data_IF_908034684990
#
_entry.id   IF_908034684990
#
_cell.length_a   1.000
_cell.length_b   1.000
_cell.length_c   1.000
_cell.angle_alpha   90.00
_cell.angle_beta   90.00
_cell.angle_gamma   90.00
#
_symmetry.space_group_name_H-M   'P 1'
#
loop_
_entity.id
_entity.type
_entity.pdbx_description
1 polymer ?
#
# COMPACT_ATOMS: atom_id res chain seq x y z
N UNK A 1 4.29 -11.12 -14.45
CA UNK A 1 3.03 -11.13 -14.64
C UNK A 1 3.63 -9.19 -15.07
N UNK A 2 3.29 -9.00 -16.46
CA UNK A 2 3.76 -7.99 -16.79
C UNK A 2 2.59 -6.61 -17.00
N UNK A 3 2.83 -5.07 -16.49
CA UNK A 3 1.29 -4.92 -16.61
C UNK A 3 1.60 -3.86 -17.95
N UNK A 4 0.39 -4.03 -18.43
CA UNK A 4 0.30 -3.73 -20.26
C UNK A 4 -0.34 -2.06 -20.18
N UNK A 5 0.30 -1.09 -20.39
CA UNK A 5 0.21 0.27 -20.63
C UNK A 5 -0.44 0.52 -22.42
N UNK A 6 -1.53 1.13 -21.97
CA UNK A 6 -1.88 1.75 -23.60
C UNK A 6 -0.59 2.95 -24.65
N UNK A 7 0.06 2.60 -25.23
CA UNK A 7 0.80 3.49 -26.15
C UNK A 7 1.39 4.83 -25.47
N UNK A 8 -0.29 5.50 -25.21
CA UNK A 8 -0.06 7.24 -25.24
C UNK A 8 0.85 7.39 -23.38
N UNK A 9 0.37 6.34 -22.87
CA UNK A 9 1.14 6.48 -21.35
C UNK A 9 2.82 6.34 -21.78
N UNK A 10 3.20 5.90 -22.94
CA UNK A 10 4.37 5.42 -23.34
C UNK A 10 5.03 7.10 -24.05
N UNK A 11 4.39 7.39 -24.85
CA UNK A 11 4.67 8.36 -25.52
C UNK A 11 4.62 9.74 -24.27
N UNK A 12 4.35 9.96 -23.41
CA UNK A 12 4.29 10.99 -22.09
C UNK A 12 5.32 10.97 -21.60
N UNK A 13 5.48 9.60 -21.61
CA UNK A 13 6.77 9.32 -20.96
C UNK A 13 8.38 9.90 -21.55
N UNK A 14 8.00 8.88 -22.93
CA UNK A 14 9.67 9.80 -23.76
C UNK A 14 9.35 11.33 -23.82
N UNK A 15 7.72 11.71 -24.32
CA UNK A 15 8.22 13.35 -24.78
C UNK A 15 8.86 13.91 -22.89
N UNK A 16 8.42 13.52 -21.76
CA UNK A 16 8.96 13.94 -20.76
C UNK A 16 10.35 13.84 -20.17
N UNK A 17 10.79 12.88 -20.45
CA UNK A 17 12.53 12.20 -19.97
C UNK A 17 13.19 12.24 -21.64
N UNK A 18 13.16 12.22 -22.59
CA UNK A 18 13.84 12.22 -23.80
C UNK A 18 14.22 10.69 -23.98
N UNK A 19 13.76 9.73 -23.53
CA UNK A 19 14.06 8.37 -23.60
C UNK A 19 14.05 7.13 -24.56
N UNK A 20 14.41 6.18 -24.48
CA UNK A 20 14.69 5.36 -25.76
C UNK A 20 13.97 3.84 -25.09
N UNK A 21 12.81 3.43 -24.94
CA UNK A 21 12.31 2.39 -25.03
C UNK A 21 13.11 1.47 -25.11
N UNK A 22 13.78 0.73 -26.30
CA UNK A 22 14.54 -0.22 -27.16
C UNK A 22 13.54 -1.54 -27.00
N UNK A 23 12.22 -0.91 -27.86
CA UNK A 23 11.10 -1.77 -28.04
C UNK A 23 11.66 -3.15 -29.11
N UNK A 24 11.10 -4.07 -29.17
CA UNK A 24 10.87 -4.98 -29.59
C UNK A 24 10.09 -4.69 -31.38
N UNK A 25 10.35 -5.16 -31.98
CA UNK A 25 9.77 -5.29 -33.43
C UNK A 25 8.16 -5.09 -33.10
N UNK A 26 7.66 -6.40 -32.41
CA UNK A 26 6.24 -6.73 -31.65
C UNK A 26 5.39 -5.28 -30.91
N UNK A 27 6.35 -5.27 -29.88
CA UNK A 27 6.01 -4.09 -28.83
C UNK A 27 5.80 -2.34 -29.96
N UNK A 28 7.07 -2.50 -30.93
CA UNK A 28 6.60 -1.10 -32.24
C UNK A 28 5.70 -1.26 -32.53
N UNK A 29 5.18 -2.49 -33.20
CA UNK A 29 3.60 -2.47 -33.93
C UNK A 29 3.07 -1.93 -32.86
N UNK A 30 2.75 -2.82 -31.89
CA UNK A 30 1.69 -2.71 -31.03
C UNK A 30 1.60 -0.91 -30.43
N UNK A 31 2.53 -0.18 -30.31
CA UNK A 31 2.65 1.04 -29.89
C UNK A 31 2.43 2.08 -31.64
N UNK A 32 2.24 2.05 -32.66
CA UNK A 32 1.66 1.98 -33.75
C UNK A 32 0.45 2.16 -33.71
N UNK A 33 -0.08 0.69 -33.49
CA UNK A 33 -1.34 0.38 -33.58
C UNK A 33 -2.35 0.93 -32.47
N UNK A 34 -1.66 1.25 -31.58
CA UNK A 34 -2.61 1.87 -30.08
C UNK A 34 -2.84 0.44 -29.36
N UNK A 35 -2.41 -0.54 -29.36
CA UNK A 35 -2.86 -1.98 -28.52
C UNK A 35 -1.55 -1.39 -27.15
N UNK A 36 -2.29 -2.16 -26.10
CA UNK A 36 -1.57 -2.16 -25.38
C UNK A 36 -0.66 -3.31 -24.76
N UNK A 37 0.19 -2.87 -24.01
CA UNK A 37 1.78 -3.70 -24.24
C UNK A 37 2.54 -3.27 -22.84
N UNK A 38 3.29 -4.55 -22.28
CA UNK A 38 4.22 -4.11 -21.70
C UNK A 38 5.76 -4.18 -21.66
N UNK A 39 6.78 -3.28 -20.85
CA UNK A 39 7.96 -3.43 -21.41
C UNK A 39 8.44 -4.58 -19.76
N UNK A 40 9.24 -5.18 -20.11
CA UNK A 40 10.38 -6.28 -19.78
C UNK A 40 10.88 -5.73 -19.03
N UNK A 41 11.12 -6.63 -17.76
CA UNK A 41 12.12 -6.28 -16.64
C UNK A 41 13.11 -5.10 -16.82
N UNK A 42 14.34 -5.92 -17.48
CA UNK A 42 15.27 -5.51 -18.43
C UNK A 42 14.94 -3.75 -19.01
N UNK A 43 13.57 -4.02 -19.86
CA UNK A 43 13.35 -2.74 -20.54
C UNK A 43 13.00 -1.16 -19.23
N UNK A 44 12.10 -2.03 -18.14
CA UNK A 44 12.05 -1.31 -17.30
C UNK A 44 13.10 -0.62 -16.44
N UNK A 45 13.73 -1.41 -16.44
CA UNK A 45 15.33 -1.42 -15.74
C UNK A 45 16.46 -0.19 -16.23
N UNK A 46 16.44 -0.37 -17.66
CA UNK A 46 17.04 0.65 -18.56
C UNK A 46 16.55 1.65 -18.55
N UNK A 47 14.81 1.73 -18.33
CA UNK A 47 14.24 3.41 -18.81
C UNK A 47 14.54 4.00 -17.25
N UNK A 48 14.82 3.24 -15.79
CA UNK A 48 14.70 3.58 -14.27
C UNK A 48 16.60 4.40 -14.84
N UNK A 49 17.14 3.92 -15.62
CA UNK A 49 18.55 4.43 -15.97
C UNK A 49 18.84 5.43 -16.56
N UNK A 50 17.73 5.87 -17.63
CA UNK A 50 17.92 6.50 -18.26
C UNK A 50 17.20 7.70 -18.08
N UNK A 51 16.54 7.69 -16.80
CA UNK A 51 15.54 8.73 -16.30
C UNK A 51 16.86 9.14 -15.21
N UNK A 52 17.52 8.19 -14.69
CA UNK A 52 18.93 8.75 -14.05
C UNK A 52 19.98 9.27 -14.61
N UNK A 53 19.93 9.40 -15.74
CA UNK A 53 20.92 10.48 -16.63
C UNK A 53 19.97 11.72 -16.58
N UNK A 54 19.51 12.17 -16.88
CA UNK A 54 18.21 13.08 -16.97
C UNK A 54 17.69 13.86 -15.59
N UNK A 55 17.43 13.27 -14.60
CA UNK A 55 17.17 13.92 -13.50
C UNK A 55 18.16 13.03 -12.20
N UNK A 56 18.06 13.76 -11.33
CA UNK A 56 18.98 12.78 -9.87
C UNK A 56 17.90 12.13 -9.68
N UNK A 57 18.59 10.60 -9.36
CA UNK A 57 17.27 9.92 -8.51
C UNK A 57 16.64 10.19 -7.40
N UNK A 58 16.84 11.10 -6.37
CA UNK A 58 16.16 11.56 -5.23
C UNK A 58 15.28 12.97 -5.77
N UNK A 59 16.11 13.66 -6.70
CA UNK A 59 15.30 15.16 -6.84
C UNK A 59 13.90 14.55 -7.91
N UNK A 60 13.98 13.08 -8.57
CA UNK A 60 12.97 12.70 -9.37
C UNK A 60 11.85 11.74 -8.09
N UNK A 61 12.25 11.32 -7.03
CA UNK A 61 11.27 10.80 -6.19
C UNK A 61 10.79 12.08 -5.26
N UNK A 62 11.80 13.02 -4.82
CA UNK A 62 10.73 14.38 -4.24
C UNK A 62 9.73 14.87 -4.84
N UNK A 63 10.17 14.99 -6.22
CA UNK A 63 9.59 16.37 -7.51
C UNK A 63 8.17 15.12 -8.04
N UNK A 64 8.25 13.79 -7.66
CA UNK A 64 6.61 13.37 -8.63
C UNK A 64 6.46 12.69 -7.09
N UNK A 65 6.54 12.82 -5.62
CA UNK A 65 5.45 11.62 -5.16
C UNK A 65 4.72 12.31 -4.53
N UNK A 66 4.04 13.79 -5.34
CA UNK A 66 3.02 14.10 -5.10
C UNK A 66 1.61 14.05 -6.33
N UNK A 67 2.33 13.61 -7.39
CA UNK A 67 2.26 13.51 -8.18
C UNK A 67 1.45 11.95 -8.85
N UNK A 68 2.26 10.90 -8.09
CA UNK A 68 1.84 9.52 -8.13
C UNK A 68 0.41 9.21 -7.13
N UNK A 69 -0.59 9.93 -7.35
CA UNK A 69 -1.25 9.86 -5.83
C UNK A 69 -2.67 9.30 -7.43
N UNK A 70 -3.54 8.49 -6.49
CA UNK A 70 -3.70 8.45 -5.12
C UNK A 70 -2.93 6.81 -4.65
N UNK A 71 -2.80 6.96 -2.80
CA UNK A 71 -1.98 6.14 -2.45
C UNK A 71 -2.98 4.84 -1.39
N UNK A 72 -2.21 3.99 -1.38
CA UNK A 72 -3.42 2.98 -0.49
C UNK A 72 -1.86 2.26 0.45
N UNK A 73 -2.51 2.02 1.62
CA UNK A 73 -1.17 1.63 2.75
C UNK A 73 -1.67 1.03 3.58
N UNK A 74 -0.75 -0.22 3.97
CA UNK A 74 -1.30 -0.89 5.49
C UNK A 74 -0.19 -1.16 6.10
N UNK A 75 0.07 -0.58 7.19
CA UNK A 75 1.07 -0.26 8.69
C UNK A 75 0.27 -1.75 9.23
N UNK A 76 1.59 -2.31 9.31
CA UNK A 76 1.22 -3.86 10.17
C UNK A 76 2.96 -3.95 11.11
N UNK A 77 2.47 -4.17 12.39
CA UNK A 77 3.72 -4.24 13.57
C UNK A 77 3.39 -5.38 14.07
N UNK A 78 4.70 -6.16 14.14
CA UNK A 78 5.33 -7.40 14.49
C UNK A 78 5.93 -7.41 16.23
N UNK A 79 5.09 -7.55 16.74
CA UNK A 79 5.35 -7.34 17.91
C UNK A 79 4.57 -7.90 19.32
N UNK A 80 5.37 -8.72 20.05
CA UNK A 80 4.51 -10.03 20.97
C UNK A 80 3.20 -9.57 21.73
N UNK A 81 3.20 -7.94 22.33
CA UNK A 81 2.07 -7.48 21.92
C UNK A 81 0.99 -7.35 21.56
N UNK A 82 1.02 -7.09 20.30
CA UNK A 82 0.04 -7.01 19.26
C UNK A 82 0.13 -8.21 18.52
N UNK A 83 0.70 -9.42 18.88
CA UNK A 83 0.41 -10.57 18.57
C UNK A 83 -0.38 -11.38 19.45
N UNK A 84 0.07 -10.99 21.18
CA UNK A 84 -1.50 -11.75 21.81
C UNK A 84 -2.68 -10.69 21.70
N UNK A 85 -2.94 -9.97 21.37
CA UNK A 85 -3.92 -9.55 20.75
C UNK A 85 -4.59 -10.43 19.87
N UNK A 86 -3.81 -10.06 18.96
CA UNK A 86 -4.23 -10.69 17.11
C UNK A 86 -4.90 -12.51 17.68
N UNK A 87 -4.21 -13.09 19.04
CA UNK A 87 -4.58 -14.55 19.38
C UNK A 87 -6.44 -14.45 19.85
N UNK A 88 -6.81 -13.08 19.87
CA UNK A 88 -8.30 -12.80 19.96
C UNK A 88 -8.84 -13.14 19.09
N UNK A 89 -8.82 -13.07 17.53
CA UNK A 89 -9.79 -13.15 16.55
C UNK A 89 -10.80 -14.83 16.95
N UNK A 90 -12.31 -14.29 16.44
CA UNK A 90 -12.80 -15.19 16.33
C UNK A 90 -12.48 -16.40 15.30
N UNK A 91 -11.89 -15.63 14.32
CA UNK A 91 -12.05 -16.54 13.18
C UNK A 91 -10.24 -17.56 13.31
N UNK A 92 -10.75 -19.07 13.88
CA UNK A 92 -9.47 -20.00 13.95
C UNK A 92 -8.41 -19.64 12.89
N UNK A 93 -8.81 -19.47 12.18
CA UNK A 93 -7.84 -20.05 10.75
C UNK A 93 -6.60 -18.49 10.64
N UNK A 94 -7.52 -17.32 11.09
CA UNK A 94 -6.68 -16.00 11.30
C UNK A 94 -5.62 -15.58 12.57
N UNK A 95 -5.85 -17.04 13.82
CA UNK A 95 -5.25 -16.37 14.94
C UNK A 95 -3.89 -16.04 14.83
N UNK A 96 -3.20 -16.89 13.93
CA UNK A 96 -1.56 -16.62 13.17
C UNK A 96 -1.33 -15.43 12.88
N UNK A 97 -2.13 -14.87 12.23
CA UNK A 97 -2.28 -13.63 11.10
C UNK A 97 -2.34 -12.01 11.66
N UNK A 98 -1.65 -11.29 11.47
CA UNK A 98 -1.80 -10.14 11.74
C UNK A 98 -2.79 -8.90 11.07
N UNK A 99 -3.64 -8.03 11.56
CA UNK A 99 -4.31 -7.36 10.85
C UNK A 99 -3.21 -5.80 11.01
N UNK A 100 -3.60 -4.93 9.94
CA UNK A 100 -3.14 -3.90 9.63
C UNK A 100 -3.56 -2.81 10.97
N UNK A 101 -1.84 -2.23 11.79
CA UNK A 101 -2.50 -1.21 12.73
C UNK A 101 -3.26 -0.02 12.39
N UNK A 102 -2.69 0.01 11.31
CA UNK A 102 -3.26 1.26 9.98
C UNK A 102 -3.24 1.25 8.59
N UNK A 103 -4.34 1.48 8.07
CA UNK A 103 -5.06 1.23 6.63
C UNK A 103 -4.79 2.59 6.04
N UNK A 104 -5.39 2.97 5.01
CA UNK A 104 -5.17 3.96 3.60
C UNK A 104 -6.39 3.17 2.94
N UNK A 105 -7.26 2.76 2.15
CA UNK A 105 -8.23 3.56 2.83
C UNK A 105 -8.86 3.01 4.13
N UNK A 106 -9.76 3.34 5.00
CA UNK A 106 -10.51 2.65 5.64
C UNK A 106 -10.97 2.05 5.80
N UNK A 107 -10.67 0.60 6.30
CA UNK A 107 -11.37 -0.73 6.60
C UNK A 107 -12.16 -1.08 7.53
N UNK A 108 -13.44 -1.37 7.84
CA UNK A 108 -14.65 -1.94 8.42
C UNK A 108 -14.93 -2.55 8.21
N UNK A 109 -15.71 -3.26 9.85
CA UNK A 109 -16.95 -4.53 8.97
C UNK A 109 -17.92 -4.16 9.45
N UNK A 110 -19.03 -4.21 8.48
CA UNK A 110 -20.10 -4.26 8.20
C UNK A 110 -21.21 -5.60 7.70
N UNK A 111 -22.30 -5.60 8.38
CA UNK A 111 -22.99 -7.09 8.70
C UNK A 111 -23.93 -7.09 6.90
N UNK A 112 -24.39 -5.92 6.09
CA UNK A 112 -24.80 -5.82 5.04
C UNK A 112 -23.49 -6.47 4.22
N UNK A 113 -22.66 -6.35 4.12
CA UNK A 113 -21.40 -7.08 3.09
C UNK A 113 -20.67 -8.41 3.70
N UNK A 114 -21.58 -9.19 4.49
CA UNK A 114 -21.59 -10.36 4.65
C UNK A 114 -21.74 -11.16 3.55
N UNK A 115 -21.29 -12.01 2.99
CA UNK A 115 -21.84 -12.69 1.80
C UNK A 115 -20.67 -14.03 1.99
N UNK A 116 -20.77 -14.87 0.61
CA UNK A 116 -20.24 -16.32 0.57
C UNK A 116 -18.42 -15.61 0.03
N UNK A 117 -18.41 -14.62 -0.67
CA UNK A 117 -17.05 -14.14 -0.96
C UNK A 117 -16.48 -13.67 -0.18
N UNK A 118 -17.22 -12.79 0.98
CA UNK A 118 -16.78 -12.13 1.68
C UNK A 118 -17.56 -12.20 3.28
N UNK A 119 -17.03 -13.49 4.00
CA UNK A 119 -17.33 -13.61 4.77
C UNK A 119 -17.67 -13.08 6.29
N UNK A 120 -16.30 -12.32 6.07
CA UNK A 120 -16.06 -11.28 7.48
C UNK A 120 -16.63 -9.97 6.90
N UNK A 121 -17.05 -9.67 6.09
CA UNK A 121 -18.05 -8.39 5.77
C UNK A 121 -16.83 -7.21 5.89
N UNK A 122 -15.79 -7.34 5.29
CA UNK A 122 -14.77 -6.26 5.34
C UNK A 122 -15.19 -4.83 4.20
N UNK A 123 -15.44 -3.94 4.37
CA UNK A 123 -15.61 -2.66 3.67
C UNK A 123 -14.35 -1.84 3.47
N UNK A 124 -14.23 -1.57 2.42
CA UNK A 124 -13.52 -0.54 2.39
C UNK A 124 -13.91 0.85 1.78
N UNK A 125 -13.76 2.30 2.61
CA UNK A 125 -13.97 3.29 2.00
C UNK A 125 -12.79 4.07 1.81
N UNK A 126 -13.14 4.06 0.37
CA UNK A 126 -12.28 5.37 -0.51
C UNK A 126 -12.44 7.13 0.12
N UNK A 127 -11.21 6.94 0.66
CA UNK A 127 -11.42 8.49 1.47
C UNK A 127 -9.95 9.48 0.70
N UNK A 128 -10.40 10.49 0.25
CA UNK A 128 -9.64 11.34 -0.12
C UNK A 128 -10.03 12.93 0.91
N UNK A 129 -8.38 13.73 0.68
CA UNK A 129 -7.13 13.53 0.19
C UNK A 129 -6.52 12.07 0.81
N UNK A 130 -5.24 12.11 0.25
CA UNK A 130 -4.33 11.58 0.83
C UNK A 130 -3.02 12.47 0.06
N UNK A 131 -2.11 12.59 0.60
CA UNK A 131 -0.86 13.17 0.25
C UNK A 131 0.68 12.19 0.04
N UNK A 132 1.76 11.82 -0.34
CA UNK A 132 3.20 11.79 -0.28
C UNK A 132 3.97 12.66 -0.37
N UNK A 133 4.93 12.68 0.65
CA UNK A 133 6.23 13.72 0.65
C UNK A 133 7.62 12.62 1.11
N UNK A 134 8.43 12.91 0.23
CA UNK A 134 9.76 12.80 0.27
C UNK A 134 10.73 13.53 0.66
N UNK A 135 11.84 13.25 1.45
CA UNK A 135 12.98 14.28 1.70
C UNK A 135 14.34 13.81 1.81
N UNK A 136 15.41 13.49 1.24
CA UNK A 136 16.57 13.34 1.36
C UNK A 136 17.39 14.30 1.91
N UNK A 137 16.81 15.45 1.85
CA UNK A 137 17.95 17.10 2.58
C UNK A 137 17.88 17.28 3.80
N UNK A 138 16.35 16.58 4.77
CA UNK A 138 16.13 16.34 5.90
C UNK A 138 16.15 15.12 6.89
N UNK A 139 16.75 14.43 6.15
CA UNK A 139 17.36 12.91 6.38
C UNK A 139 16.51 11.83 5.74
N UNK A 140 16.84 10.84 5.08
CA UNK A 140 16.06 9.64 4.00
C UNK A 140 14.43 9.85 4.58
N UNK A 141 13.39 10.78 4.48
CA UNK A 141 12.36 10.36 5.00
C UNK A 141 11.11 10.38 3.85
N UNK A 142 10.45 9.28 4.36
CA UNK A 142 8.96 9.30 3.46
C UNK A 142 7.45 9.77 4.51
N UNK A 143 7.26 10.85 4.02
CA UNK A 143 5.50 11.06 5.01
C UNK A 143 4.52 10.96 4.03
N UNK A 144 3.44 10.15 4.92
CA UNK A 144 2.19 9.91 3.95
C UNK A 144 0.89 10.47 5.04
N UNK A 145 0.01 10.74 4.82
CA UNK A 145 -1.23 11.87 5.36
C UNK A 145 -2.25 11.51 4.23
N UNK A 146 -3.22 10.90 4.86
CA UNK A 146 -4.37 10.69 4.72
C UNK A 146 -5.46 10.37 5.20
N UNK A 147 -6.68 10.07 5.23
CA UNK A 147 -7.94 9.68 5.98
C UNK A 147 -8.20 8.03 5.74
N UNK A 148 -8.14 7.59 7.17
CA UNK A 148 -7.86 5.42 7.24
C UNK A 148 -8.39 5.57 8.58
N UNK A 149 -8.30 4.23 8.56
CA UNK A 149 -8.51 2.95 10.00
C UNK A 149 -7.16 2.87 10.54
N UNK A 150 -7.24 3.36 12.15
CA UNK A 150 -6.41 3.18 13.42
C UNK A 150 -7.21 1.90 13.80
N UNK A 151 -6.41 0.85 13.94
CA UNK A 151 -6.74 -0.45 14.72
C UNK A 151 -7.06 0.00 16.08
N UNK A 152 -8.23 0.12 16.87
CA UNK A 152 -8.62 -0.05 17.87
C UNK A 152 -9.23 -0.66 19.16
N UNK A 153 -8.71 -2.43 18.54
CA UNK A 153 -8.58 -3.37 19.33
C UNK A 153 -10.25 -3.85 18.98
N UNK A 154 -10.58 -5.11 19.47
CA UNK A 154 -11.77 -6.13 19.40
C UNK A 154 -13.10 -5.45 19.95
N UNK A 155 -14.22 -5.55 19.62
CA UNK A 155 -15.19 -5.11 19.71
C UNK A 155 -15.94 -6.31 20.09
N UNK A 156 -16.90 -6.46 21.26
CA UNK A 156 -18.13 -7.51 21.28
C UNK A 156 -19.34 -6.75 20.55
N UNK A 157 -19.77 -7.43 19.52
CA UNK A 157 -21.30 -7.23 19.25
C UNK A 157 -22.15 -8.09 19.60
N UNK A 158 -23.27 -7.40 19.86
CA UNK A 158 -24.64 -8.67 20.56
C UNK A 158 -25.25 -8.55 19.44
N UNK A 159 -25.44 -10.12 18.54
CA UNK A 159 -27.12 -9.78 17.60
C UNK A 159 -28.32 -9.72 18.30
N UNK A 160 -29.20 -8.83 18.20
CA UNK A 160 -30.44 -8.46 18.82
C UNK A 160 -31.47 -8.76 17.69
N UNK A 161 -31.19 -10.28 17.29
CA UNK A 161 -31.97 -10.92 16.50
C UNK A 161 -33.69 -10.69 17.03
N UNK A 162 -34.52 -10.17 16.12
CA UNK A 162 -35.48 -9.71 16.84
C UNK A 162 -36.25 -10.52 18.25
N UNK A 163 -36.65 -10.26 19.28
CA UNK A 163 -37.21 -11.78 20.40
C UNK A 163 -38.35 -12.26 20.23
N UNK A 164 -38.08 -13.10 19.91
CA UNK A 164 -38.69 -14.43 19.09
C UNK A 164 -37.67 -15.68 19.60
N UNK A 165 -38.24 -16.18 20.74
CA UNK A 165 -37.62 -17.38 21.09
C UNK A 165 -36.16 -17.67 20.71
N UNK A 166 -35.83 -17.69 22.65
CA UNK A 166 -34.79 -18.38 23.11
C UNK A 166 -33.57 -18.60 22.38
N UNK A 167 -33.06 -18.24 21.23
CA UNK A 167 -31.95 -18.33 20.54
C UNK A 167 -30.89 -17.12 21.48
N UNK A 168 -29.82 -17.84 21.99
CA UNK A 168 -28.49 -17.33 22.61
C UNK A 168 -27.87 -16.31 21.96
N UNK A 169 -28.11 -14.83 22.59
CA UNK A 169 -27.13 -14.05 21.84
C UNK A 169 -25.77 -14.64 21.34
N UNK A 170 -25.92 -14.94 19.87
CA UNK A 170 -24.38 -15.04 19.83
C UNK A 170 -23.07 -13.70 19.77
N UNK A 171 -22.02 -13.66 20.31
CA UNK A 171 -21.11 -12.46 20.60
C UNK A 171 -20.51 -12.83 19.89
N UNK A 172 -20.17 -11.87 19.16
CA UNK A 172 -19.04 -12.17 18.00
C UNK A 172 -17.80 -11.39 17.94
N UNK A 173 -16.92 -11.25 18.61
CA UNK A 173 -15.51 -10.21 18.60
C UNK A 173 -15.19 -9.73 17.19
N UNK A 174 -15.14 -8.26 16.56
CA UNK A 174 -14.91 -8.02 15.24
C UNK A 174 -14.05 -6.98 15.82
N UNK A 175 -12.84 -7.16 14.77
CA UNK A 175 -12.16 -5.97 14.71
C UNK A 175 -12.63 -4.08 14.41
N UNK A 176 -11.94 -3.48 15.86
CA UNK A 176 -12.63 -2.00 15.29
C UNK A 176 -11.58 -1.25 14.76
N UNK A 177 -11.80 -0.67 13.60
CA UNK A 177 -10.97 0.70 13.12
C UNK A 177 -11.89 1.85 13.24
N UNK A 178 -10.92 2.96 13.66
CA UNK A 178 -11.52 3.61 13.85
C UNK A 178 -11.13 4.81 13.16
N UNK A 179 -12.01 5.99 11.97
CA UNK A 179 -11.79 6.90 11.04
C UNK A 179 -11.81 7.86 11.64
N UNK A 180 -9.78 8.42 11.09
CA UNK A 180 -8.91 9.22 11.50
C UNK A 180 -8.18 9.93 10.33
N UNK A 181 -7.62 11.11 10.72
CA UNK A 181 -6.45 11.59 9.96
C UNK A 181 -5.05 10.72 10.34
N UNK A 182 -4.52 10.08 9.32
CA UNK A 182 -3.40 9.29 9.39
C UNK A 182 -2.04 10.30 9.15
N UNK A 183 -1.30 10.47 9.89
CA UNK A 183 0.02 10.76 9.23
C UNK A 183 1.07 9.73 9.80
N UNK A 184 1.75 9.31 9.15
CA UNK A 184 2.84 8.61 9.22
C UNK A 184 4.09 9.17 8.52
N UNK A 185 5.33 8.79 9.24
CA UNK A 185 6.42 9.55 8.54
C UNK A 185 7.84 8.59 9.10
N UNK A 186 8.04 7.76 7.88
CA UNK A 186 9.59 6.77 7.78
C UNK A 186 10.34 7.47 7.89
N UNK A 187 11.52 6.86 8.58
CA UNK A 187 13.49 7.08 8.28
C UNK A 187 13.39 6.07 7.36
N UNK A 188 14.05 5.82 6.49
CA UNK A 188 14.49 4.98 5.49
C UNK A 188 15.62 4.46 5.75
N UNK A 189 16.27 4.76 6.57
CA UNK A 189 17.84 4.58 6.82
C UNK A 189 17.62 3.21 7.22
N UNK A 190 18.52 1.73 6.59
CA UNK A 190 18.04 0.78 6.75
C UNK A 190 16.96 -0.01 6.45
N UNK A 191 15.57 0.65 5.84
CA UNK A 191 14.36 -0.05 5.60
C UNK A 191 15.13 -1.12 4.59
N UNK A 192 14.53 -2.07 4.36
CA UNK A 192 14.32 -3.24 2.83
C UNK A 192 12.94 -2.78 2.28
N UNK A 193 13.47 -2.42 0.94
CA UNK A 193 12.49 -2.10 0.10
C UNK A 193 12.68 -3.37 -0.95
N UNK A 194 10.87 -3.73 -1.06
CA UNK A 194 10.69 -4.92 -2.07
C UNK A 194 9.62 -4.31 -2.88
N UNK A 195 9.85 -4.29 -4.19
CA UNK A 195 8.91 -3.69 -5.17
C UNK A 195 7.71 -5.31 -5.32
N UNK A 196 6.54 -4.93 -5.43
CA UNK A 196 5.83 -5.75 -5.78
C UNK A 196 5.82 -7.62 -5.00
N UNK A 197 5.99 -6.50 -3.88
CA UNK A 197 6.25 -7.90 -3.00
C UNK A 197 4.92 -9.28 -2.50
N UNK A 198 5.35 -10.39 -2.67
CA UNK A 198 4.59 -11.55 -2.47
C UNK A 198 3.71 -11.59 -1.27
N UNK A 199 2.56 -11.83 -1.30
CA UNK A 199 2.01 -11.87 0.13
C UNK A 199 2.31 -12.69 1.04
N UNK A 200 2.18 -12.22 2.12
CA UNK A 200 3.06 -12.95 3.41
C UNK A 200 1.68 -13.76 4.02
N UNK A 201 1.96 -14.99 4.67
CA UNK A 201 1.25 -15.95 5.00
C UNK A 201 0.40 -15.18 6.47
N UNK A 202 1.64 -14.88 7.05
CA UNK A 202 1.62 -14.15 8.35
C UNK A 202 0.87 -12.81 8.82
N UNK A 203 0.34 -11.94 7.52
CA UNK A 203 -0.15 -11.05 7.38
C UNK A 203 -1.80 -11.50 6.94
N UNK A 204 -2.82 -10.44 7.96
CA UNK A 204 -3.87 -10.25 7.70
C UNK A 204 -4.25 -9.33 6.70
N UNK A 205 -5.07 -9.53 5.61
CA UNK A 205 -5.64 -8.42 4.70
C UNK A 205 -6.75 -8.48 4.04
N UNK A 206 -7.69 -9.21 5.30
CA UNK A 206 -9.28 -8.23 4.90
C UNK A 206 -9.05 -7.10 5.60
N UNK A 207 -8.88 -6.81 6.05
CA UNK A 207 -9.65 -5.33 7.00
C UNK A 207 -8.20 -4.36 6.17
N UNK A 208 -7.66 -4.54 5.08
CA UNK A 208 -6.99 -4.31 3.94
C UNK A 208 -6.71 -3.76 2.95
N UNK A 209 -6.08 -3.29 2.07
CA UNK A 209 -6.19 -3.49 0.68
C UNK A 209 -5.51 -5.13 0.62
N UNK A 210 -5.98 -6.05 -0.42
CA UNK A 210 -5.29 -7.37 -0.92
C UNK A 210 -3.83 -7.71 -1.25
N UNK A 211 -3.22 -8.54 -0.42
CA UNK A 211 -2.38 -8.91 -1.18
C UNK A 211 -1.89 -9.16 -2.31
N UNK A 212 -2.83 -9.67 -3.66
CA UNK A 212 -2.78 -9.25 -4.66
C UNK A 212 -2.62 -7.83 -5.13
N UNK A 213 -3.44 -6.97 -4.92
CA UNK A 213 -2.98 -5.33 -5.47
C UNK A 213 -2.28 -4.65 -4.66
N UNK A 214 -1.20 -5.52 -3.67
CA UNK A 214 0.54 -4.81 -3.25
C UNK A 214 1.16 -5.91 -4.35
N UNK A 215 1.03 -6.63 -4.10
CA UNK A 215 2.00 -7.69 -5.68
C UNK A 215 1.68 -6.85 -6.95
N UNK A 216 0.60 -6.56 -7.09
CA UNK A 216 0.67 -5.54 -8.47
C UNK A 216 1.03 -4.42 -8.65
N UNK A 217 0.65 -3.24 -7.22
CA UNK A 217 1.05 -2.45 -7.68
C UNK A 217 1.66 -1.68 -6.62
N UNK A 218 2.56 -2.35 -5.80
CA UNK A 218 2.99 -2.10 -4.45
C UNK A 218 4.39 -2.29 -4.17
N UNK A 219 4.74 -1.62 -3.08
CA UNK A 219 6.32 -1.87 -2.76
C UNK A 219 6.44 -2.01 -0.72
N UNK A 220 7.16 -2.66 -0.66
CA UNK A 220 6.89 -3.49 0.99
C UNK A 220 8.30 -2.59 1.38
N UNK A 221 8.23 -1.82 2.43
CA UNK A 221 9.03 -1.59 3.34
C UNK A 221 9.04 -1.92 4.49
N UNK A 222 10.24 -2.76 5.34
CA UNK A 222 10.46 -3.38 6.43
C UNK A 222 11.80 -2.48 7.05
N UNK A 223 11.12 -2.20 8.37
CA UNK A 223 12.17 -1.64 9.37
C UNK A 223 11.76 -1.82 10.43
N UNK A 224 12.69 -1.62 11.45
CA UNK A 224 12.69 -1.47 13.10
C UNK A 224 11.48 -0.02 12.85
N UNK A 225 10.39 -0.65 13.86
CA UNK A 225 9.44 0.51 13.97
C UNK A 225 9.62 1.34 15.14
N UNK A 226 10.89 1.81 15.69
CA UNK A 226 11.65 3.03 15.90
C UNK A 226 11.66 4.00 14.66
N UNK A 227 12.19 3.77 13.80
CA UNK A 227 12.04 4.16 12.84
C UNK A 227 10.93 4.78 11.81
N UNK A 228 9.40 4.57 12.47
CA UNK A 228 8.15 4.76 12.09
C UNK A 228 7.76 5.45 13.23
N UNK A 229 6.97 6.95 12.74
CA UNK A 229 6.51 7.72 13.63
C UNK A 229 5.02 8.10 12.93
N UNK A 230 4.05 7.35 14.12
CA UNK A 230 2.66 7.17 13.41
C UNK A 230 2.07 8.47 14.49
N UNK A 231 1.04 9.35 13.46
CA UNK A 231 -0.03 10.48 14.40
C UNK A 231 -1.22 9.60 14.13
N UNK A 232 -2.19 9.33 14.79
CA UNK A 232 -3.57 8.97 14.38
C UNK A 232 -4.34 9.92 15.43
N UNK A 233 -5.00 10.87 14.32
CA UNK A 233 -5.93 11.33 14.96
C UNK A 233 -5.33 12.71 15.70
N UNK A 234 -6.61 13.08 16.72
CA UNK A 234 -5.34 14.21 18.13
C UNK A 234 -4.37 13.51 18.82
N UNK A 235 -4.15 12.83 18.50
CA UNK A 235 -3.10 11.76 19.78
C UNK A 235 -2.34 12.01 19.08
N UNK A 236 -0.77 12.22 20.26
CA UNK A 236 0.52 12.57 20.30
C UNK A 236 1.16 11.84 19.28
N UNK A 237 2.04 12.13 18.47
CA UNK A 237 3.17 11.16 17.75
C UNK A 237 3.57 10.63 18.83
N UNK A 238 4.03 8.90 18.06
CA UNK A 238 4.67 7.94 18.87
C UNK A 238 5.24 7.22 17.56
N UNK A 239 6.48 6.70 18.24
CA UNK A 239 7.15 5.53 17.78
C UNK A 239 6.60 4.21 17.71
N UNK A 240 6.06 3.62 16.57
CA UNK A 240 6.12 2.20 16.93
C UNK A 240 7.20 1.12 17.27
N UNK A 241 6.94 -0.17 18.32
CA UNK A 241 8.10 -0.77 18.78
C UNK A 241 7.85 -2.14 18.18
N UNK A 242 8.65 -2.61 18.10
CA UNK A 242 8.91 -3.94 17.16
C UNK A 242 9.20 -3.59 15.48
N UNK A 243 9.04 -4.76 14.90
CA UNK A 243 9.22 -4.82 13.35
C UNK A 243 7.98 -4.00 12.61
N UNK A 244 7.99 -2.71 11.82
CA UNK A 244 7.13 -2.49 11.02
C UNK A 244 7.41 -2.88 9.75
N UNK A 245 6.11 -3.32 9.16
CA UNK A 245 6.04 -3.85 7.56
C UNK A 245 5.13 -2.61 7.09
N UNK A 246 5.30 -2.16 5.68
CA UNK A 246 4.32 -1.07 5.57
C UNK A 246 3.90 -1.33 4.06
N UNK A 247 3.08 -1.76 3.48
CA UNK A 247 3.13 -1.92 2.50
C UNK A 247 2.10 -0.39 1.82
N UNK A 248 2.41 0.00 0.70
CA UNK A 248 2.42 0.92 -0.32
C UNK A 248 1.79 0.06 -1.14
N UNK A 249 0.33 1.45 -1.71
CA UNK A 249 0.37 0.82 -3.19
C UNK A 249 0.01 2.36 -3.90
N UNK A 250 0.39 2.50 -5.44
CA UNK A 250 -0.17 3.68 -5.98
C UNK A 250 -0.92 2.89 -7.27
N UNK A 251 -2.29 2.88 -7.24
CA UNK A 251 -2.68 2.77 -8.71
C UNK A 251 -4.14 3.87 -8.75
N UNK A 252 -4.03 4.23 -10.04
CA UNK A 252 -4.63 5.48 -10.24
C UNK A 252 -5.27 4.79 -11.85
N UNK A 253 -6.78 3.51 -12.10
CA UNK A 253 -7.20 3.43 -13.33
C UNK A 253 -7.71 4.34 -13.86
N UNK A 254 -7.97 5.41 -13.83
CA UNK A 254 -8.27 6.83 -15.08
C UNK A 254 -6.82 7.57 -15.57
N UNK A 255 -5.65 7.16 -15.17
CA UNK A 255 -4.43 7.28 -15.49
C UNK A 255 -3.24 6.59 -15.26
N UNK A 256 -3.43 5.78 -16.73
CA UNK A 256 -1.92 4.82 -16.80
C UNK A 256 -0.69 5.60 -16.74
N UNK A 257 -0.64 6.74 -17.06
CA UNK A 257 0.54 7.71 -17.51
C UNK A 257 1.12 7.62 -15.79
N UNK A 258 0.26 8.09 -14.98
CA UNK A 258 0.81 8.50 -13.66
C UNK A 258 0.84 6.64 -12.86
N UNK A 259 0.48 5.61 -13.14
CA UNK A 259 0.57 4.29 -12.84
C UNK A 259 2.00 3.62 -13.28
N UNK A 260 2.07 4.37 -14.52
CA UNK A 260 3.67 3.75 -15.26
C UNK A 260 4.69 4.53 -14.69
N UNK A 261 4.45 5.79 -13.55
CA UNK A 261 4.98 6.55 -13.09
C UNK A 261 4.94 6.43 -11.97
N UNK A 262 4.45 5.75 -11.34
CA UNK A 262 4.19 5.06 -9.57
C UNK A 262 5.31 4.08 -10.12
N UNK A 263 5.16 3.17 -10.97
CA UNK A 263 5.46 2.02 -10.67
C UNK A 263 7.36 1.97 -11.13
N UNK A 264 7.69 3.15 -11.81
CA UNK A 264 9.02 3.78 -11.83
C UNK A 264 9.53 4.71 -10.14
N UNK A 265 8.17 5.08 -9.86
CA UNK A 265 8.82 5.65 -8.75
C UNK A 265 9.29 4.83 -7.39
N UNK A 266 8.59 3.81 -7.49
CA UNK A 266 8.36 2.46 -6.85
C UNK A 266 10.18 1.45 -6.56
N UNK A 267 10.21 1.28 -8.10
CA UNK A 267 11.98 1.04 -8.87
C UNK A 267 13.09 1.85 -8.41
N UNK A 268 13.20 2.99 -8.40
CA UNK A 268 13.86 4.42 -8.04
C UNK A 268 13.54 4.18 -6.93
N UNK A 269 12.52 4.51 -5.68
CA UNK A 269 13.16 4.58 -4.16
C UNK A 269 13.29 3.03 -4.09
N UNK A 270 13.37 1.60 -4.70
CA UNK A 270 13.77 0.61 -4.02
C UNK A 270 15.52 0.70 -4.55
N UNK A 271 15.90 0.97 -5.24
CA UNK A 271 17.54 1.81 -5.76
C UNK A 271 17.88 2.19 -4.93
N UNK A 272 17.51 3.25 -4.57
CA UNK A 272 17.85 4.71 -3.35
C UNK A 272 17.83 3.91 -1.97
N UNK A 273 17.09 3.24 -1.74
CA UNK A 273 16.73 3.02 -0.10
C UNK A 273 17.69 1.26 0.27
N UNK A 274 17.07 0.60 -0.82
CA UNK A 274 17.52 -1.05 -0.71
C UNK A 274 19.03 -1.10 -0.66
N UNK A 275 19.91 -0.20 -1.68
CA UNK A 275 21.40 -0.43 -1.67
C UNK A 275 21.54 -1.74 -2.40
N UNK A 276 21.21 -1.80 -3.73
CA UNK A 276 22.16 -2.75 -4.99
C UNK A 276 23.18 -2.31 -5.04
#
# INVERSE_FOLDING_TARGET
MSFKYPPSAFSRLLEQFELDLNLSDEQAAFMEEGVEFSLSEDQMDDVVRQIASVIEPRVFLEEYAETVTPIRMSLYVLNDDLWAMMQRKPWEDDRGRMLAMTTIPLCTWEHSEERVSNPKGAKRWEVKPNKMRVSWKRGRTLSITGEGGDFAGFIERSHRTARKWSMPESRQLIPNYEFVTIFLQLTLDGARVTTRPLPRDELDYDFSESGKFFYDHGVMLEMPGENVLLKSGKRRPYRMKGNAVILLGLHDPEDAYRDLLASLWFRILAREVGGV
#
